data_IF_708734275872
#
_entry.id   IF_708734275872
#
_cell.length_a   1.000
_cell.length_b   1.000
_cell.length_c   1.000
_cell.angle_alpha   90.00
_cell.angle_beta   90.00
_cell.angle_gamma   90.00
#
_symmetry.space_group_name_H-M   'P 1'
#
loop_
_entity.id
_entity.type
_entity.pdbx_description
1 polymer ?
#
# COMPACT_ATOMS: atom_id res chain seq x y z
N UNK A 1 12.37 0.96 11.55
CA UNK A 1 11.65 1.51 12.04
C UNK A 1 10.12 1.37 12.12
N UNK A 2 9.43 1.57 11.15
CA UNK A 2 7.91 0.75 10.91
C UNK A 2 8.01 -0.59 11.58
N UNK A 3 8.06 -1.76 11.71
CA UNK A 3 8.45 -2.84 12.55
C UNK A 3 8.17 -3.06 14.11
N UNK A 4 8.13 -1.71 14.19
CA UNK A 4 8.11 -1.52 15.85
C UNK A 4 6.92 -1.03 16.03
N UNK A 5 5.88 -0.56 15.00
CA UNK A 5 4.66 0.04 15.63
C UNK A 5 3.60 -0.56 14.74
N UNK A 6 3.29 -2.11 15.13
CA UNK A 6 2.54 -3.07 14.27
C UNK A 6 1.05 -2.93 15.05
N UNK A 7 0.97 -1.89 15.69
CA UNK A 7 -0.42 -1.30 15.81
C UNK A 7 -0.87 0.00 15.02
N UNK A 8 0.00 0.40 13.91
CA UNK A 8 -0.51 1.80 13.38
C UNK A 8 -1.29 1.42 12.59
N UNK A 9 -2.19 2.43 12.91
CA UNK A 9 -3.79 2.36 12.11
C UNK A 9 -3.74 3.19 10.53
N UNK A 10 -3.08 4.27 10.67
CA UNK A 10 -3.03 5.26 9.82
C UNK A 10 -1.68 5.29 9.29
N UNK A 11 -1.41 5.58 8.11
CA UNK A 11 0.49 6.21 7.73
C UNK A 11 0.22 6.69 6.11
N UNK A 12 0.96 7.97 6.32
CA UNK A 12 0.76 8.68 4.99
C UNK A 12 2.02 8.74 4.22
N UNK A 13 2.37 8.36 3.23
CA UNK A 13 3.90 8.77 2.70
C UNK A 13 3.75 9.76 1.58
N UNK A 14 4.75 10.73 1.49
CA UNK A 14 4.50 11.42 0.61
C UNK A 14 6.28 11.66 0.02
N UNK A 15 5.99 11.19 -1.09
CA UNK A 15 7.32 11.86 -2.06
C UNK A 15 8.58 11.22 -1.68
N UNK A 16 8.14 9.74 -1.02
CA UNK A 16 9.89 9.39 -0.64
C UNK A 16 11.05 8.77 -1.75
N UNK A 17 11.59 9.75 -2.55
CA UNK A 17 12.21 9.50 -3.50
C UNK A 17 13.48 8.89 -3.08
N UNK A 18 14.13 9.07 -1.99
CA UNK A 18 15.08 8.55 -1.39
C UNK A 18 15.27 7.18 -0.52
N UNK A 19 13.81 6.66 -0.54
CA UNK A 19 13.82 5.61 -0.18
C UNK A 19 13.31 4.47 -1.11
N UNK A 20 13.93 3.51 -0.75
CA UNK A 20 13.77 2.16 -1.37
C UNK A 20 12.21 1.82 -1.66
N UNK A 21 10.97 1.69 -2.56
CA UNK A 21 9.79 1.39 -2.17
C UNK A 21 9.52 0.01 -1.78
N UNK A 22 10.71 -0.63 -2.27
CA UNK A 22 10.67 -1.99 -1.93
C UNK A 22 10.55 -2.69 -0.76
N UNK A 23 11.41 -2.06 0.42
CA UNK A 23 11.90 -1.76 1.63
C UNK A 23 10.91 -1.64 2.49
N UNK A 24 9.94 -0.12 2.03
CA UNK A 24 8.86 0.38 2.55
C UNK A 24 7.73 -0.21 2.31
N UNK A 25 7.42 -1.06 1.17
CA UNK A 25 6.25 -2.03 1.22
C UNK A 25 6.10 -2.91 2.55
N UNK A 26 7.88 -3.90 2.23
CA UNK A 26 8.05 -4.81 2.95
C UNK A 26 7.72 -4.44 4.55
N UNK A 27 7.75 -3.40 5.24
CA UNK A 27 7.57 -2.54 6.51
C UNK A 27 6.41 -2.72 6.62
N UNK A 28 5.23 -2.04 5.81
CA UNK A 28 4.26 -1.78 5.54
C UNK A 28 3.07 -3.14 6.08
N UNK A 29 3.97 -4.38 4.66
CA UNK A 29 3.65 -5.64 4.98
C UNK A 29 2.93 -6.35 6.33
N UNK A 30 4.07 -5.97 7.41
CA UNK A 30 3.95 -6.10 8.92
C UNK A 30 2.95 -5.67 10.25
N UNK A 31 2.34 -4.58 9.49
CA UNK A 31 1.57 -3.47 9.65
C UNK A 31 0.02 -4.19 9.43
N UNK A 32 -0.12 -5.30 10.57
CA UNK A 32 -1.75 -6.06 10.21
C UNK A 32 -2.85 -4.91 11.02
N UNK A 33 -2.53 -4.06 12.07
CA UNK A 33 -3.82 -3.18 12.11
C UNK A 33 -4.17 -2.17 11.44
N UNK A 34 -3.15 -1.67 10.19
CA UNK A 34 -3.22 -0.75 9.34
C UNK A 34 -5.03 -0.40 8.41
N UNK A 35 -5.47 0.58 8.47
CA UNK A 35 -6.80 0.86 8.04
C UNK A 35 -7.15 2.07 6.96
N UNK A 36 -5.87 2.75 7.23
CA UNK A 36 -5.83 3.92 6.27
C UNK A 36 -4.44 4.44 5.73
N UNK A 37 -4.23 3.58 4.46
CA UNK A 37 -2.79 3.85 3.70
C UNK A 37 -2.78 4.66 2.34
N UNK A 38 -2.14 6.20 2.42
CA UNK A 38 -2.00 7.01 1.72
C UNK A 38 -0.56 6.90 1.35
N UNK A 39 -0.39 6.49 -0.60
CA UNK A 39 1.20 6.36 -0.88
C UNK A 39 0.98 7.39 -1.86
N UNK A 40 1.65 8.43 -2.13
CA UNK A 40 1.82 9.38 -3.10
C UNK A 40 3.05 9.13 -3.54
N UNK A 41 2.83 9.67 -4.99
CA UNK A 41 4.32 9.68 -5.90
C UNK A 41 4.79 8.02 -6.02
N UNK A 42 4.33 7.28 -6.38
CA UNK A 42 5.34 6.02 -6.09
C UNK A 42 6.01 5.74 -7.39
N UNK A 43 6.81 6.62 -7.93
CA UNK A 43 7.69 7.05 -9.18
C UNK A 43 8.42 5.45 -9.65
N UNK A 44 9.47 5.43 -8.51
CA UNK A 44 10.09 4.57 -8.47
C UNK A 44 9.76 3.23 -8.06
N UNK A 45 8.36 2.62 -8.10
CA UNK A 45 7.67 1.45 -7.64
C UNK A 45 7.77 0.82 -8.67
N UNK A 46 7.75 -0.61 -8.77
CA UNK A 46 7.84 -1.67 -9.91
C UNK A 46 6.54 -1.70 -10.16
N UNK A 47 5.61 -2.31 -10.88
CA UNK A 47 4.45 -2.24 -11.32
C UNK A 47 4.31 -4.00 -10.40
N UNK A 48 5.63 -4.52 -10.63
CA UNK A 48 5.04 -6.14 -10.00
C UNK A 48 5.50 -6.09 -8.60
N UNK A 49 5.83 -5.02 -7.98
CA UNK A 49 6.13 -5.10 -6.74
C UNK A 49 4.84 -4.02 -5.52
N UNK A 50 4.76 -3.15 -6.74
CA UNK A 50 3.27 -3.11 -6.09
C UNK A 50 2.05 -3.76 -6.09
N UNK A 51 1.76 -4.64 -7.22
CA UNK A 51 1.03 -5.52 -7.51
C UNK A 51 1.21 -6.53 -6.46
N UNK A 52 2.44 -7.34 -6.23
CA UNK A 52 2.72 -7.96 -4.92
C UNK A 52 2.34 -7.66 -3.62
N UNK A 53 2.35 -6.63 -3.27
CA UNK A 53 1.95 -5.82 -2.00
C UNK A 53 0.71 -5.81 -1.73
N UNK A 54 -0.69 -5.25 -2.96
CA UNK A 54 -2.17 -5.52 -2.82
C UNK A 54 -2.07 -6.37 -2.57
N UNK A 55 -1.78 -7.65 -3.07
CA UNK A 55 -1.85 -9.61 -2.95
C UNK A 55 -1.34 -9.91 -1.54
N UNK A 56 -1.29 -8.83 -0.36
CA UNK A 56 -0.84 -9.24 0.72
C UNK A 56 -1.91 -9.68 1.46
N UNK A 57 -2.07 -10.37 2.45
CA UNK A 57 -2.93 -10.73 3.50
C UNK A 57 -3.62 -9.43 4.43
N UNK A 58 -2.36 -8.17 4.63
CA UNK A 58 -2.22 -7.53 5.48
C UNK A 58 -3.75 -6.30 4.57
N UNK A 59 -4.20 -6.50 3.48
CA UNK A 59 -4.63 -5.15 2.86
C UNK A 59 -6.05 -5.37 3.24
N UNK A 60 -6.31 -7.26 3.73
CA UNK A 60 -7.85 -7.30 4.37
C UNK A 60 -8.75 -6.21 5.17
N UNK A 61 -7.65 -5.79 6.01
CA UNK A 61 -7.74 -4.12 7.02
C UNK A 61 -7.99 -3.00 6.38
N UNK A 62 -8.02 -3.15 5.29
CA UNK A 62 -7.99 -1.61 4.99
C UNK A 62 -8.95 -1.38 4.53
N UNK A 63 -9.15 -0.06 5.00
CA UNK A 63 -10.53 0.90 4.61
C UNK A 63 -10.77 1.55 3.85
N UNK A 64 -9.43 2.63 3.42
CA UNK A 64 -8.94 4.15 3.09
C UNK A 64 -7.69 3.49 1.98
N UNK A 65 -7.97 3.23 0.81
CA UNK A 65 -6.13 3.43 0.33
C UNK A 65 -6.23 4.34 -0.77
N UNK A 66 -5.03 5.13 -0.57
CA UNK A 66 -4.41 6.45 -1.80
C UNK A 66 -3.64 6.38 -2.66
N UNK A 67 -3.67 5.74 -3.75
CA UNK A 67 -2.52 5.45 -4.46
C UNK A 67 -2.20 6.76 -5.31
N UNK A 68 -2.33 7.74 -5.26
CA UNK A 68 -2.43 8.77 -6.18
C UNK A 68 -1.20 8.82 -6.48
N UNK A 69 -1.58 9.07 -7.66
CA UNK A 69 0.02 9.44 -8.85
C UNK A 69 1.01 8.53 -8.45
N UNK A 70 0.46 7.22 -8.32
CA UNK A 70 1.63 5.60 -8.46
C UNK A 70 1.12 5.30 -9.90
N UNK A 71 1.99 5.60 -10.87
CA UNK A 71 2.07 5.58 -12.20
C UNK A 71 2.08 4.06 -12.85
N UNK A 72 2.61 3.28 -11.67
CA UNK A 72 3.06 1.97 -12.11
C UNK A 72 1.58 0.77 -11.55
N UNK A 73 0.87 1.74 -11.26
CA UNK A 73 -0.54 0.32 -10.97
C UNK A 73 -0.83 0.19 -12.22
N UNK A 74 -1.34 -1.24 -12.20
CA UNK A 74 -1.73 -1.87 -13.18
C UNK A 74 -2.81 -2.90 -12.94
N UNK A 75 -3.32 -3.60 -14.35
CA UNK A 75 -4.35 -4.54 -13.89
C UNK A 75 -4.16 -5.68 -12.44
N UNK A 76 -3.14 -5.99 -12.75
CA UNK A 76 -2.84 -7.01 -11.70
C UNK A 76 -3.01 -6.82 -10.68
N UNK A 77 -2.46 -5.34 -10.08
CA UNK A 77 -2.41 -4.31 -8.48
C UNK A 77 -4.47 -3.91 -8.67
N UNK A 78 -4.78 -3.87 -9.56
CA UNK A 78 -6.35 -3.47 -9.25
C UNK A 78 -7.57 -4.79 -9.16
N UNK A 79 -6.42 -5.98 -9.56
CA UNK A 79 -6.74 -7.29 -8.80
C UNK A 79 -7.15 -7.85 -7.46
N UNK A 80 -5.71 -7.63 -7.21
CA UNK A 80 -5.38 -7.75 -6.17
C UNK A 80 -5.95 -6.56 -4.90
N UNK A 81 -6.25 -5.39 -5.24
CA UNK A 81 -7.48 -4.71 -4.11
C UNK A 81 -8.64 -5.16 -4.27
N UNK A 82 -9.31 -5.81 -5.67
CA UNK A 82 -10.45 -6.48 -5.90
C UNK A 82 -10.81 -7.69 -4.73
N UNK A 83 -9.49 -8.20 -5.08
CA UNK A 83 -9.14 -9.91 -4.04
C UNK A 83 -9.40 -9.69 -2.31
N UNK A 84 -8.56 -8.86 -1.96
CA UNK A 84 -8.11 -8.72 -0.79
C UNK A 84 -8.53 -7.59 0.08
N UNK A 85 -8.91 -6.36 -0.48
CA UNK A 85 -9.53 -5.36 0.23
C UNK A 85 -10.91 -5.45 0.48
N UNK A 86 -11.84 -6.35 0.76
CA UNK A 86 -12.81 -6.62 1.21
C UNK A 86 -13.49 -5.61 2.13
N UNK A 87 -12.83 -4.82 2.80
CA UNK A 87 -13.20 -3.61 4.05
C UNK A 87 -13.26 -2.21 3.30
N UNK A 88 -12.72 -2.19 2.08
CA UNK A 88 -12.16 -0.98 1.55
C UNK A 88 -14.04 -0.18 1.23
N UNK A 89 -13.75 0.96 1.95
CA UNK A 89 -14.93 1.74 1.50
C UNK A 89 -14.25 3.09 0.50
N UNK A 90 -12.86 3.59 0.53
CA UNK A 90 -12.50 4.38 0.17
C UNK A 90 -11.42 4.31 -1.30
N UNK A 91 -11.06 4.45 -2.14
CA UNK A 91 -9.90 4.13 -3.08
C UNK A 91 -9.82 5.40 -4.00
N UNK A 92 -9.30 5.84 -3.88
CA UNK A 92 -8.74 7.44 -5.07
C UNK A 92 -6.98 6.24 -5.99
N UNK A 93 -6.78 6.37 -7.05
CA UNK A 93 -6.12 5.57 -7.86
C UNK A 93 -5.76 6.73 -8.91
#
# INVERSE_FOLDING_TARGET
MLMMCCRLQELDIFNCEKMTYRRLLEGIGSLHELTHLRLFRGRNLAAQELSTFLHRPSMTSIVLLDLSCCSTLDDEGLKGIATRCNKLTYLHV
#
